data_IF_643761645758
#
_entry.id   IF_643761645758
#
_cell.length_a   1.000
_cell.length_b   1.000
_cell.length_c   1.000
_cell.angle_alpha   90.00
_cell.angle_beta   90.00
_cell.angle_gamma   90.00
#
_symmetry.space_group_name_H-M   'P 1'
#
loop_
_entity.id
_entity.type
_entity.pdbx_description
1 polymer ?
#
# COMPACT_ATOMS: atom_id res chain seq x y z
N UNK A 1 -47.83 45.11 -62.10
CA UNK A 1 -46.43 45.23 -62.22
C UNK A 1 -46.46 45.19 -60.69
N UNK A 2 -45.50 44.56 -60.44
CA UNK A 2 -44.94 44.19 -59.40
C UNK A 2 -44.81 42.67 -58.65
N UNK A 3 -43.92 41.69 -59.23
CA UNK A 3 -43.44 40.66 -59.09
C UNK A 3 -42.74 40.19 -57.85
N UNK A 4 -43.57 39.28 -56.73
CA UNK A 4 -42.49 38.99 -55.66
C UNK A 4 -42.19 37.68 -55.88
N UNK A 5 -41.09 37.51 -55.66
CA UNK A 5 -40.55 35.92 -55.48
C UNK A 5 -40.65 35.56 -54.39
N UNK A 6 -40.71 34.85 -53.12
CA UNK A 6 -40.81 33.91 -52.30
C UNK A 6 -40.07 33.33 -52.11
N UNK A 7 -38.71 33.15 -51.59
CA UNK A 7 -37.75 31.91 -51.07
C UNK A 7 -37.87 31.72 -50.35
N UNK A 8 -38.70 30.36 -50.04
CA UNK A 8 -38.58 29.29 -49.34
C UNK A 8 -37.29 28.68 -48.85
N UNK A 9 -36.51 29.34 -47.49
CA UNK A 9 -35.50 28.29 -46.71
C UNK A 9 -36.16 27.30 -45.99
N UNK A 10 -35.97 26.13 -46.70
CA UNK A 10 -35.98 24.82 -45.86
C UNK A 10 -35.26 24.95 -44.91
N UNK A 11 -35.26 24.70 -43.82
CA UNK A 11 -34.13 24.48 -42.38
C UNK A 11 -34.55 22.98 -42.40
N UNK A 12 -33.16 22.21 -42.93
CA UNK A 12 -33.27 21.06 -42.25
C UNK A 12 -32.57 20.70 -41.36
N UNK A 13 -33.34 20.32 -40.32
CA UNK A 13 -33.01 20.38 -38.43
C UNK A 13 -32.18 18.89 -38.71
N UNK A 14 -31.19 18.55 -38.91
CA UNK A 14 -30.34 16.96 -39.04
C UNK A 14 -30.58 16.89 -36.81
N UNK A 15 -31.53 15.93 -37.07
CA UNK A 15 -31.66 15.73 -35.66
C UNK A 15 -30.21 14.65 -35.30
N UNK A 16 -29.92 15.20 -34.52
CA UNK A 16 -27.78 14.49 -33.81
C UNK A 16 -29.23 13.93 -32.99
N UNK A 17 -29.83 11.96 -33.24
CA UNK A 17 -29.98 11.31 -32.04
C UNK A 17 -28.34 11.55 -31.42
N UNK A 18 -28.28 11.55 -29.81
CA UNK A 18 -27.45 11.07 -29.36
C UNK A 18 -27.03 9.46 -29.29
N UNK A 19 -25.82 9.03 -30.12
CA UNK A 19 -25.47 7.65 -30.17
C UNK A 19 -25.26 7.58 -28.43
N UNK A 20 -26.27 6.75 -27.73
CA UNK A 20 -26.10 6.10 -26.93
C UNK A 20 -24.68 5.30 -27.05
N UNK A 21 -23.80 5.59 -26.53
CA UNK A 21 -22.77 4.68 -25.79
C UNK A 21 -23.13 3.37 -25.10
N UNK A 22 -23.16 2.40 -25.97
CA UNK A 22 -23.89 1.11 -25.00
C UNK A 22 -22.56 0.78 -24.23
N UNK A 23 -22.61 1.54 -23.14
CA UNK A 23 -22.16 0.99 -22.06
C UNK A 23 -21.43 -0.34 -21.96
N UNK A 24 -20.61 -0.96 -22.10
CA UNK A 24 -19.77 -1.84 -22.23
C UNK A 24 -20.28 -2.73 -20.70
N UNK A 25 -20.32 -4.02 -20.95
CA UNK A 25 -21.14 -4.67 -19.60
C UNK A 25 -19.69 -4.79 -18.88
N UNK A 26 -20.31 -4.93 -17.17
CA UNK A 26 -18.42 -5.00 -16.45
C UNK A 26 -18.51 -6.13 -16.64
N UNK A 27 -17.13 -6.77 -16.41
CA UNK A 27 -16.03 -7.87 -16.46
C UNK A 27 -17.09 -8.68 -15.73
N UNK A 28 -16.67 -10.37 -16.29
CA UNK A 28 -17.27 -11.03 -14.88
C UNK A 28 -16.08 -11.07 -13.99
N UNK A 29 -17.02 -11.16 -12.59
CA UNK A 29 -16.55 -10.36 -11.11
C UNK A 29 -15.46 -11.53 -10.60
N UNK A 30 -15.82 -12.97 -10.87
CA UNK A 30 -14.86 -14.22 -10.85
C UNK A 30 -13.37 -13.65 -11.41
N UNK A 31 -13.31 -13.74 -12.77
CA UNK A 31 -12.76 -12.83 -13.39
C UNK A 31 -11.24 -11.95 -13.31
N UNK A 32 -12.10 -11.16 -12.79
CA UNK A 32 -11.79 -9.73 -12.79
C UNK A 32 -10.83 -9.94 -11.09
N UNK A 33 -11.44 -10.22 -9.90
CA UNK A 33 -10.93 -10.82 -8.89
C UNK A 33 -9.73 -11.93 -8.72
N UNK A 34 -9.92 -13.18 -9.64
CA UNK A 34 -8.51 -13.99 -9.79
C UNK A 34 -7.01 -12.75 -10.14
N UNK A 35 -7.56 -12.01 -11.37
CA UNK A 35 -6.80 -11.44 -11.76
C UNK A 35 -5.92 -10.33 -10.80
N UNK A 36 -6.78 -9.56 -10.44
CA UNK A 36 -6.47 -8.34 -9.40
C UNK A 36 -5.61 -9.83 -7.85
N UNK A 37 -5.74 -10.24 -7.98
CA UNK A 37 -5.11 -10.99 -6.63
C UNK A 37 -3.77 -11.51 -7.60
N UNK A 38 -3.87 -12.43 -8.79
CA UNK A 38 -2.18 -12.68 -9.41
C UNK A 38 -1.37 -11.32 -9.35
N UNK A 39 -1.87 -10.03 -9.49
CA UNK A 39 -1.34 -8.80 -9.70
C UNK A 39 -0.52 -8.29 -8.47
N UNK A 40 -1.76 -8.67 -7.24
CA UNK A 40 -0.72 -8.16 -6.00
C UNK A 40 0.33 -8.95 -5.54
N UNK A 41 0.02 -10.58 -6.20
CA UNK A 41 0.90 -11.33 -5.54
C UNK A 41 2.39 -11.24 -6.32
N UNK A 42 2.29 -10.89 -7.69
CA UNK A 42 3.10 -10.51 -8.20
C UNK A 42 3.81 -9.12 -7.93
N UNK A 43 3.40 -8.07 -7.47
CA UNK A 43 3.96 -6.25 -7.16
C UNK A 43 4.27 -6.79 -5.77
N UNK A 44 3.65 -7.90 -4.94
CA UNK A 44 4.71 -8.26 -3.47
C UNK A 44 5.88 -8.42 -4.14
N UNK A 45 6.13 -9.70 -4.66
CA UNK A 45 7.07 -10.46 -4.86
C UNK A 45 8.38 -9.13 -5.66
N UNK A 46 7.67 -8.62 -6.47
CA UNK A 46 9.20 -7.79 -7.32
C UNK A 46 9.10 -6.03 -6.19
N UNK A 47 8.51 -5.84 -5.63
CA UNK A 47 8.74 -4.36 -4.31
C UNK A 47 9.69 -4.88 -3.59
N UNK A 48 10.22 -6.13 -3.37
CA UNK A 48 11.69 -6.25 -2.79
C UNK A 48 13.19 -5.80 -4.05
N UNK A 49 13.00 -5.73 -5.23
CA UNK A 49 13.55 -5.28 -5.96
C UNK A 49 14.24 -3.83 -5.98
N UNK A 50 12.94 -3.06 -5.51
CA UNK A 50 13.14 -1.63 -5.28
C UNK A 50 13.63 -1.24 -4.13
N UNK A 51 14.46 0.29 -3.89
CA UNK A 51 14.57 0.65 -3.14
C UNK A 51 13.82 2.25 -3.57
N UNK A 52 13.79 2.87 -2.04
CA UNK A 52 12.74 4.12 -2.64
C UNK A 52 13.03 4.76 -1.06
N UNK A 53 12.08 5.82 -1.12
CA UNK A 53 12.18 6.99 -0.50
C UNK A 53 10.72 7.04 0.10
N UNK A 54 10.41 6.56 1.80
CA UNK A 54 9.62 6.94 2.08
C UNK A 54 9.74 7.80 3.52
N UNK A 55 8.06 8.60 2.99
CA UNK A 55 8.57 10.06 4.09
C UNK A 55 7.01 9.26 5.39
N UNK A 56 7.29 9.51 6.37
CA UNK A 56 6.34 9.27 7.00
C UNK A 56 6.25 10.93 8.14
N UNK A 57 5.06 11.05 8.03
CA UNK A 57 3.99 11.77 9.22
C UNK A 57 3.35 11.30 9.97
N UNK A 58 3.74 11.56 11.39
CA UNK A 58 3.14 10.84 11.96
C UNK A 58 2.27 11.89 13.15
N UNK A 59 1.72 12.45 13.36
CA UNK A 59 0.73 13.39 14.05
C UNK A 59 -0.44 12.57 15.21
N UNK A 60 0.71 12.04 16.57
CA UNK A 60 -0.58 11.35 17.48
C UNK A 60 -0.21 12.40 18.46
N UNK A 61 -1.51 12.95 19.10
CA UNK A 61 -1.76 13.36 20.33
C UNK A 61 -2.34 12.72 21.23
N UNK A 62 -1.24 12.56 22.10
CA UNK A 62 -1.76 11.83 22.97
C UNK A 62 -1.16 12.67 24.84
N UNK A 63 -1.45 12.66 25.81
CA UNK A 63 -1.31 13.28 27.04
C UNK A 63 0.42 13.08 27.84
N UNK A 64 0.72 11.97 26.64
CA UNK A 64 2.47 11.55 27.52
C UNK A 64 3.32 11.47 25.93
N UNK A 65 2.63 11.54 25.08
CA UNK A 65 3.65 12.21 24.33
C UNK A 65 4.47 10.81 23.63
N UNK A 66 4.23 9.44 24.22
CA UNK A 66 4.84 8.51 23.84
C UNK A 66 4.34 7.05 23.18
N UNK A 67 2.85 7.32 22.09
CA UNK A 67 2.78 6.26 21.30
C UNK A 67 2.46 6.70 20.02
N UNK A 68 4.05 7.20 19.21
CA UNK A 68 4.13 7.69 17.94
C UNK A 68 5.52 8.84 18.58
N UNK A 69 6.21 8.85 17.53
CA UNK A 69 7.28 9.55 18.14
C UNK A 69 6.96 10.96 17.47
N UNK A 70 5.54 11.41 16.88
CA UNK A 70 5.37 12.63 16.72
C UNK A 70 6.04 13.41 15.73
N UNK A 71 6.06 13.73 14.44
CA UNK A 71 6.84 14.46 13.78
C UNK A 71 6.83 14.02 12.19
N UNK A 72 7.76 14.51 11.64
CA UNK A 72 8.05 14.10 10.23
C UNK A 72 9.54 13.61 10.21
N UNK A 73 9.53 12.28 9.21
CA UNK A 73 10.74 11.57 9.28
C UNK A 73 11.18 11.11 7.64
N UNK A 74 12.24 11.24 7.40
CA UNK A 74 12.28 10.83 5.84
C UNK A 74 13.52 9.95 5.89
N UNK A 75 12.98 8.57 5.39
CA UNK A 75 14.03 7.88 5.20
C UNK A 75 14.48 7.29 3.48
N UNK A 76 15.56 6.83 3.55
CA UNK A 76 15.58 5.10 2.42
C UNK A 76 15.89 4.25 2.67
N UNK A 77 15.04 3.72 1.89
CA UNK A 77 14.77 2.02 2.10
C UNK A 77 15.05 1.38 1.39
N UNK A 78 15.42 0.37 1.54
CA UNK A 78 16.58 -0.83 0.73
C UNK A 78 16.14 -2.41 1.30
N UNK A 79 14.99 -2.34 0.56
CA UNK A 79 14.29 -3.86 1.37
C UNK A 79 15.49 -5.06 0.76
N UNK A 80 14.83 -6.35 2.17
CA UNK A 80 15.11 -7.48 1.53
C UNK A 80 13.80 -8.38 1.79
N UNK A 81 14.10 -9.50 0.80
CA UNK A 81 13.33 -10.88 0.32
C UNK A 81 13.00 -11.21 2.24
N UNK A 82 14.18 -11.20 3.14
CA UNK A 82 13.87 -11.49 4.35
C UNK A 82 13.41 -10.17 5.47
N UNK A 83 12.76 -9.79 5.24
CA UNK A 83 11.38 -8.42 6.10
C UNK A 83 12.33 -8.30 7.61
N UNK A 84 13.43 -8.99 7.78
CA UNK A 84 13.72 -8.93 8.88
C UNK A 84 15.03 -8.04 8.72
N UNK A 85 15.63 -8.18 7.89
CA UNK A 85 17.09 -7.29 6.52
C UNK A 85 16.38 -6.38 5.77
N UNK A 86 15.38 -5.70 6.00
CA UNK A 86 15.16 -4.33 5.10
C UNK A 86 15.65 -3.16 5.93
N UNK A 87 16.33 -2.88 5.29
CA UNK A 87 16.91 -1.59 5.88
C UNK A 87 16.21 0.28 5.92
N UNK A 88 16.18 0.96 6.92
CA UNK A 88 15.26 2.09 6.92
C UNK A 88 16.14 2.54 7.46
N UNK A 89 16.82 3.64 6.70
CA UNK A 89 17.91 4.53 6.69
C UNK A 89 17.43 6.05 7.20
N UNK A 90 17.25 6.08 8.10
CA UNK A 90 17.11 7.51 8.67
C UNK A 90 17.87 8.94 8.35
N UNK A 91 17.36 9.62 7.27
CA UNK A 91 17.98 10.65 6.67
C UNK A 91 17.64 11.95 6.90
N UNK A 92 16.34 12.35 7.59
CA UNK A 92 15.78 13.61 8.02
C UNK A 92 15.08 13.03 8.97
N UNK A 93 14.81 14.11 10.45
CA UNK A 93 13.81 14.27 11.37
C UNK A 93 13.70 15.74 11.39
N UNK A 94 12.03 16.03 11.31
CA UNK A 94 11.53 17.09 11.67
C UNK A 94 11.99 18.18 10.77
N UNK A 95 12.29 18.16 9.18
CA UNK A 95 13.00 18.80 8.80
C UNK A 95 14.63 18.98 9.01
N UNK A 96 15.30 18.48 9.55
CA UNK A 96 16.46 18.80 9.95
C UNK A 96 17.16 17.21 9.76
N UNK A 97 18.01 17.62 8.40
CA UNK A 97 19.18 16.69 7.83
C UNK A 97 19.96 15.80 9.22
N UNK A 98 20.08 14.28 9.06
CA UNK A 98 20.68 13.46 10.36
C UNK A 98 22.43 13.87 9.99
N UNK A 99 23.04 14.36 10.35
CA UNK A 99 24.45 14.61 10.43
C UNK A 99 25.17 13.29 10.24
N UNK A 100 25.77 13.50 8.94
CA UNK A 100 26.89 11.95 8.12
C UNK A 100 27.49 10.88 9.23
N UNK A 101 27.85 11.60 10.23
CA UNK A 101 28.67 10.31 11.51
C UNK A 101 27.46 9.69 12.14
N UNK A 102 25.84 10.06 12.22
CA UNK A 102 25.03 9.21 12.80
C UNK A 102 24.26 8.60 11.82
N UNK A 103 24.52 8.69 10.27
CA UNK A 103 24.04 8.14 9.12
C UNK A 103 25.13 6.95 8.95
N UNK A 104 26.62 7.27 8.96
CA UNK A 104 27.64 6.35 9.38
C UNK A 104 27.63 4.93 10.51
N UNK A 105 27.25 5.57 11.31
CA UNK A 105 27.08 4.91 12.48
C UNK A 105 25.57 3.84 12.29
N UNK A 106 24.22 4.33 11.63
CA UNK A 106 23.20 3.51 11.31
C UNK A 106 23.85 2.25 10.37
N UNK A 107 24.67 2.61 9.03
CA UNK A 107 24.56 1.72 8.33
C UNK A 107 25.76 0.55 8.85
N UNK A 108 26.69 1.19 9.74
CA UNK A 108 27.72 0.26 10.67
C UNK A 108 26.81 -0.54 11.21
N UNK A 109 25.57 -0.33 12.30
CA UNK A 109 24.93 -1.59 13.32
C UNK A 109 24.29 -1.91 11.95
N UNK A 110 23.54 -1.71 11.01
CA UNK A 110 23.01 -2.56 9.39
C UNK A 110 23.90 -3.50 9.28
N UNK A 111 24.83 -3.38 9.32
CA UNK A 111 26.35 -4.36 8.69
C UNK A 111 26.55 -5.66 9.66
N UNK A 112 26.64 -5.07 10.77
CA UNK A 112 26.70 -5.56 11.79
C UNK A 112 25.50 -7.20 11.99
N UNK A 113 24.32 -6.25 12.04
CA UNK A 113 22.91 -7.18 12.08
C UNK A 113 23.28 -7.66 11.03
N UNK A 114 23.41 -7.58 9.57
CA UNK A 114 23.42 -8.29 8.63
C UNK A 114 24.19 -9.75 8.59
N UNK A 115 25.37 -9.26 8.79
CA UNK A 115 26.38 -10.44 8.98
C UNK A 115 26.13 -11.57 10.47
N UNK A 116 25.69 -10.82 11.17
CA UNK A 116 25.08 -11.88 12.40
C UNK A 116 24.06 -12.85 11.80
N UNK A 117 22.94 -12.32 10.89
CA UNK A 117 21.95 -12.99 10.32
C UNK A 117 22.46 -13.82 9.39
N UNK A 118 23.50 -13.44 8.33
CA UNK A 118 23.82 -14.38 7.63
C UNK A 118 24.50 -15.19 8.01
N UNK A 119 25.43 -15.44 9.36
CA UNK A 119 25.65 -16.77 10.10
C UNK A 119 25.41 -17.58 10.32
N UNK A 120 23.85 -16.77 10.78
CA UNK A 120 22.68 -17.65 11.83
C UNK A 120 22.20 -18.82 10.63
N UNK A 121 22.13 -17.69 9.51
CA UNK A 121 21.55 -18.57 8.01
C UNK A 121 22.50 -19.72 7.86
N UNK A 122 23.94 -19.36 7.58
CA UNK A 122 24.93 -20.52 7.07
C UNK A 122 24.75 -21.82 8.29
N UNK A 123 24.83 -21.33 9.92
CA UNK A 123 24.89 -22.59 10.74
C UNK A 123 23.46 -23.21 10.78
N UNK A 124 22.55 -22.75 10.65
CA UNK A 124 21.29 -23.42 10.50
C UNK A 124 21.05 -24.19 9.45
N UNK A 125 21.71 -23.60 8.47
CA UNK A 125 21.58 -24.45 6.67
C UNK A 125 22.96 -25.62 6.67
N UNK A 126 23.37 -25.57 7.50
CA UNK A 126 24.73 -26.66 7.70
C UNK A 126 24.16 -27.44 8.64
N UNK A 127 23.36 -26.97 9.50
CA UNK A 127 22.48 -28.34 10.62
C UNK A 127 21.59 -29.00 9.65
N UNK A 128 20.76 -28.37 9.10
CA UNK A 128 19.48 -28.71 8.62
C UNK A 128 19.32 -27.80 6.84
N UNK A 129 19.88 -28.77 5.85
CA UNK A 129 20.03 -27.80 4.06
C UNK A 129 18.60 -27.33 4.15
N UNK A 130 16.99 -28.10 4.44
CA UNK A 130 15.69 -27.95 4.44
C UNK A 130 15.41 -26.96 5.26
N UNK A 131 15.96 -26.55 6.15
CA UNK A 131 15.55 -25.68 7.49
C UNK A 131 14.93 -24.46 7.17
N UNK A 132 15.69 -23.34 5.79
CA UNK A 132 15.24 -22.75 5.53
C UNK A 132 14.18 -22.43 4.31
N UNK A 133 14.05 -23.51 3.65
CA UNK A 133 12.93 -23.58 2.78
C UNK A 133 11.54 -24.21 3.48
N UNK A 134 11.87 -25.21 4.71
CA UNK A 134 10.66 -25.30 5.25
C UNK A 134 9.99 -23.95 6.00
N UNK A 135 10.87 -23.22 6.41
CA UNK A 135 10.45 -21.82 7.13
C UNK A 135 9.92 -21.17 5.87
N UNK A 136 10.62 -20.77 5.01
CA UNK A 136 9.83 -19.96 3.95
C UNK A 136 8.60 -20.35 3.21
N UNK A 137 8.69 -21.87 3.57
CA UNK A 137 7.19 -22.35 3.06
C UNK A 137 5.78 -21.99 4.40
N UNK A 138 6.18 -21.94 5.08
CA UNK A 138 5.63 -21.95 6.26
C UNK A 138 5.19 -20.46 6.69
N UNK A 139 5.97 -19.57 6.19
CA UNK A 139 5.41 -17.77 6.15
C UNK A 139 4.92 -17.39 4.62
N UNK A 140 5.04 -18.43 3.43
CA UNK A 140 4.33 -18.33 2.54
C UNK A 140 2.56 -18.77 2.70
N UNK A 141 2.72 -19.93 3.53
CA UNK A 141 1.21 -20.05 4.33
C UNK A 141 0.78 -19.43 5.04
N UNK A 142 1.09 -18.77 5.99
CA UNK A 142 0.81 -17.63 7.15
C UNK A 142 0.35 -16.76 5.99
N UNK A 143 0.95 -16.12 5.27
CA UNK A 143 0.76 -15.06 4.63
C UNK A 143 -1.01 -15.20 3.69
N UNK A 144 -0.54 -16.75 2.66
CA UNK A 144 -1.84 -17.10 2.06
C UNK A 144 -3.19 -17.20 2.75
N UNK A 145 -2.86 -17.95 3.92
CA UNK A 145 -4.17 -17.80 4.74
C UNK A 145 -4.56 -16.72 5.48
N UNK A 146 -3.65 -14.99 5.85
CA UNK A 146 -3.86 -14.02 6.25
C UNK A 146 -5.15 -13.16 5.20
N UNK A 147 -4.50 -13.41 3.74
CA UNK A 147 -5.11 -12.66 2.75
C UNK A 147 -6.46 -13.28 2.30
N UNK A 148 -6.68 -15.12 2.33
CA UNK A 148 -7.45 -15.80 2.37
C UNK A 148 -8.84 -15.15 3.01
N UNK A 149 -8.33 -15.72 4.49
CA UNK A 149 -9.34 -14.52 5.55
C UNK A 149 -9.74 -13.60 5.57
N UNK A 150 -8.77 -12.23 5.23
CA UNK A 150 -9.64 -11.39 4.82
C UNK A 150 -10.41 -11.06 3.44
N UNK A 151 -10.30 -11.88 2.63
CA UNK A 151 -10.84 -12.08 1.41
C UNK A 151 -12.48 -13.04 1.61
N UNK A 152 -12.28 -13.50 2.76
CA UNK A 152 -13.74 -14.44 2.82
C UNK A 152 -14.50 -13.50 4.04
N UNK A 153 -13.65 -12.96 4.67
CA UNK A 153 -14.02 -12.05 5.71
C UNK A 153 -15.31 -10.52 4.89
N UNK A 154 -15.05 -10.66 3.60
CA UNK A 154 -15.28 -9.26 3.23
C UNK A 154 -16.23 -9.45 2.15
N UNK A 155 -17.71 -8.99 2.03
CA UNK A 155 -18.74 -9.15 0.80
C UNK A 155 -17.96 -7.93 -0.34
N UNK A 156 -18.04 -8.55 -1.51
CA UNK A 156 -17.37 -7.52 -2.63
C UNK A 156 -18.60 -6.96 -3.52
N UNK A 157 -18.91 -5.98 -4.00
CA UNK A 157 -19.92 -6.10 -4.60
C UNK A 157 -19.42 -4.60 -6.08
N UNK A 158 -19.16 -4.78 -7.49
CA UNK A 158 -19.11 -3.89 -8.55
C UNK A 158 -20.42 -2.97 -8.28
N UNK A 159 -19.60 -1.90 -8.43
CA UNK A 159 -21.01 -0.76 -8.37
C UNK A 159 -21.01 -0.08 -9.45
N UNK A 160 -20.30 0.11 -10.39
CA UNK A 160 -19.95 0.06 -12.23
C UNK A 160 -18.45 0.58 -12.76
N UNK A 161 -18.53 1.20 -13.73
CA UNK A 161 -17.54 2.09 -14.58
C UNK A 161 -17.54 3.41 -13.74
N UNK A 162 -16.25 3.99 -13.61
CA UNK A 162 -15.95 5.53 -12.77
C UNK A 162 -14.44 5.73 -13.56
N UNK A 163 -14.41 7.43 -13.78
CA UNK A 163 -13.17 8.46 -13.45
C UNK A 163 -12.78 8.43 -12.05
N UNK A 164 -11.90 7.60 -11.59
CA UNK A 164 -10.91 8.49 -10.11
C UNK A 164 -9.50 8.53 -10.26
N UNK A 165 -9.58 9.90 -10.12
CA UNK A 165 -8.11 10.69 -9.80
C UNK A 165 -7.80 10.09 -11.40
N UNK A 166 -8.87 10.67 -12.41
CA UNK A 166 -8.09 10.84 -13.54
C UNK A 166 -7.92 9.33 -14.58
N UNK A 167 -7.80 8.44 -13.67
CA UNK A 167 -7.71 6.88 -14.35
C UNK A 167 -9.48 6.20 -14.85
N UNK A 168 -9.57 5.72 -15.33
CA UNK A 168 -10.69 5.11 -15.92
C UNK A 168 -10.52 3.54 -14.86
N UNK A 169 -11.75 3.54 -13.84
CA UNK A 169 -11.50 2.15 -13.17
C UNK A 169 -12.68 1.49 -12.74
N UNK A 170 -12.75 0.60 -12.50
CA UNK A 170 -14.14 -0.46 -11.81
C UNK A 170 -14.38 -0.02 -10.49
N UNK A 171 -15.17 0.07 -10.03
CA UNK A 171 -15.49 0.95 -8.70
C UNK A 171 -15.89 -0.75 -8.18
N UNK A 172 -15.71 -0.97 -6.97
CA UNK A 172 -15.31 -2.19 -6.17
C UNK A 172 -15.74 -1.63 -4.64
N UNK A 173 -17.33 -1.95 -3.91
CA UNK A 173 -17.32 -1.71 -2.95
C UNK A 173 -17.35 -2.78 -2.07
N UNK A 174 -17.14 -2.77 -0.69
CA UNK A 174 -16.99 -3.77 -0.09
C UNK A 174 -17.23 -3.45 1.36
N UNK A 175 -17.36 -4.56 2.44
CA UNK A 175 -17.85 -4.47 3.76
C UNK A 175 -17.56 -5.53 4.13
N UNK A 176 -17.48 -5.45 6.19
CA UNK A 176 -17.12 -7.06 6.31
C UNK A 176 -18.58 -7.52 6.56
N UNK A 177 -18.58 -8.46 6.15
CA UNK A 177 -19.67 -9.98 6.50
C UNK A 177 -19.76 -10.04 7.84
N UNK A 178 -21.10 -9.52 8.53
CA UNK A 178 -21.69 -10.05 9.73
C UNK A 178 -21.64 -11.54 10.60
N UNK A 179 -21.43 -12.51 9.88
CA UNK A 179 -21.37 -13.50 9.75
C UNK A 179 -20.16 -14.22 9.78
N UNK A 180 -19.10 -13.86 9.14
CA UNK A 180 -17.95 -14.18 9.45
C UNK A 180 -17.02 -14.12 10.51
N UNK A 181 -16.61 -15.30 10.46
CA UNK A 181 -15.57 -15.42 11.86
C UNK A 181 -14.25 -15.77 11.33
N UNK A 182 -13.23 -14.48 11.06
CA UNK A 182 -12.03 -14.57 10.79
C UNK A 182 -11.19 -14.89 11.91
N UNK A 183 -10.16 -15.93 11.39
CA UNK A 183 -9.10 -16.52 12.18
C UNK A 183 -7.86 -15.71 12.44
N UNK A 184 -7.57 -14.70 11.48
CA UNK A 184 -6.46 -14.33 11.63
C UNK A 184 -6.71 -12.78 12.12
N UNK A 185 -5.66 -12.08 12.76
CA UNK A 185 -5.67 -10.57 12.55
C UNK A 185 -6.50 -9.54 11.86
N UNK A 186 -5.60 -10.26 10.96
CA UNK A 186 -5.81 -9.43 9.56
C UNK A 186 -7.64 -9.34 9.00
N UNK A 187 -8.00 -10.39 9.27
CA UNK A 187 -9.20 -10.68 8.89
C UNK A 187 -10.06 -10.33 9.73
N UNK A 188 -9.73 -9.89 11.35
CA UNK A 188 -10.73 -9.29 12.50
C UNK A 188 -10.40 -7.98 12.16
N UNK A 189 -9.53 -7.85 11.70
CA UNK A 189 -9.64 -5.90 11.11
C UNK A 189 -10.40 -5.28 10.07
N UNK A 190 -10.25 -5.75 8.40
CA UNK A 190 -10.79 -5.79 7.52
C UNK A 190 -12.18 -5.96 7.94
N UNK A 191 -13.06 -7.14 8.94
CA UNK A 191 -14.36 -6.92 9.20
C UNK A 191 -14.58 -5.82 9.76
N UNK A 192 -14.43 -5.08 10.32
CA UNK A 192 -14.23 -3.60 10.75
C UNK A 192 -14.37 -2.18 9.86
N UNK A 193 -14.13 -3.07 8.66
CA UNK A 193 -14.09 -1.56 7.27
C UNK A 193 -15.00 -1.76 6.48
N UNK A 194 -15.58 -0.58 5.98
CA UNK A 194 -16.24 -0.55 4.63
C UNK A 194 -15.47 0.60 3.60
N UNK A 195 -15.89 0.45 2.54
CA UNK A 195 -14.75 1.21 1.23
C UNK A 195 -15.34 1.11 0.18
N UNK A 196 -13.98 1.52 -0.76
CA UNK A 196 -14.27 1.26 -1.99
C UNK A 196 -13.00 1.04 -2.79
N UNK A 197 -12.90 0.30 -3.41
CA UNK A 197 -11.48 -0.20 -4.59
C UNK A 197 -12.03 0.34 -5.34
N UNK A 198 -10.67 1.15 -6.32
CA UNK A 198 -10.45 1.33 -7.55
C UNK A 198 -9.59 0.13 -8.22
N UNK A 199 -9.93 -0.21 -9.74
CA UNK A 199 -9.70 -1.09 -9.62
C UNK A 199 -9.15 -0.36 -11.49
N UNK A 200 -7.79 -0.70 -12.06
CA UNK A 200 -8.13 0.03 -13.52
C UNK A 200 -8.10 -1.15 -14.44
N UNK A 201 -9.32 -0.83 -15.06
CA UNK A 201 -10.05 -1.99 -15.56
C UNK A 201 -8.82 -2.84 -16.73
N UNK A 202 -8.12 -1.85 -17.37
CA UNK A 202 -7.38 -2.27 -18.25
C UNK A 202 -5.99 -3.62 -18.51
N UNK A 203 -5.26 -3.32 -17.08
CA UNK A 203 -4.45 -3.91 -16.10
C UNK A 203 -4.95 -5.11 -14.99
N UNK A 204 -6.09 -4.68 -14.37
CA UNK A 204 -6.72 -5.15 -13.50
C UNK A 204 -5.68 -5.20 -12.03
N UNK A 205 -5.69 -3.88 -11.72
CA UNK A 205 -4.31 -3.29 -10.72
C UNK A 205 -5.32 -2.52 -9.40
N UNK A 206 -5.41 -3.22 -8.55
CA UNK A 206 -6.05 -1.96 -7.66
C UNK A 206 -4.38 -0.73 -7.37
N UNK A 207 -5.44 0.45 -7.51
CA UNK A 207 -4.87 1.76 -7.48
C UNK A 207 -5.25 2.40 -6.39
N UNK A 208 -6.35 2.40 -6.12
CA UNK A 208 -7.30 3.19 -5.35
C UNK A 208 -7.53 2.43 -4.45
N UNK A 209 -7.61 2.70 -2.87
CA UNK A 209 -8.67 2.18 -1.65
C UNK A 209 -8.55 3.10 -1.03
N UNK A 210 -10.24 3.36 -0.41
CA UNK A 210 -10.46 4.11 0.34
C UNK A 210 -11.71 3.60 1.13
N UNK A 211 -11.53 3.92 2.54
CA UNK A 211 -11.73 3.04 3.59
C UNK A 211 -12.33 3.57 5.25
N UNK A 212 -13.36 3.17 5.72
CA UNK A 212 -13.43 3.68 6.66
C UNK A 212 -13.99 2.36 7.68
N UNK A 213 -13.86 2.33 8.99
CA UNK A 213 -13.82 1.83 9.86
C UNK A 213 -15.57 1.86 10.73
N UNK A 214 -16.71 0.74 10.62
CA UNK A 214 -17.62 0.08 11.10
C UNK A 214 -17.78 0.10 12.21
N UNK A 215 -16.65 0.02 13.01
CA UNK A 215 -16.65 -0.20 14.46
C UNK A 215 -15.44 -0.06 14.85
N UNK A 216 -15.16 -0.41 16.56
CA UNK A 216 -13.75 -0.05 16.83
C UNK A 216 -13.26 -1.06 17.01
N UNK A 217 -11.79 -0.90 16.47
CA UNK A 217 -10.31 -1.61 16.11
C UNK A 217 -9.66 -1.57 17.47
N UNK A 218 -9.45 -2.73 18.01
CA UNK A 218 -8.96 -3.10 19.28
C UNK A 218 -7.25 -3.32 19.18
N UNK A 219 -6.36 -2.91 19.46
CA UNK A 219 -4.90 -3.65 19.62
C UNK A 219 -4.52 -4.12 21.05
N UNK A 220 -4.08 -4.89 21.56
CA UNK A 220 -3.46 -5.45 22.44
C UNK A 220 -4.94 -5.43 23.85
N UNK A 221 -5.72 -6.75 22.96
CA UNK A 221 -6.95 -6.57 24.03
C UNK A 221 -8.09 -5.24 24.12
N UNK A 222 -7.55 -4.16 24.16
CA UNK A 222 -8.36 -2.72 23.81
C UNK A 222 -7.57 -2.43 25.13
N UNK A 223 -6.82 -2.96 25.81
CA UNK A 223 -5.88 -2.53 26.53
C UNK A 223 -5.08 -1.10 26.79
N UNK A 224 -4.25 -1.49 25.10
CA UNK A 224 -3.16 -0.77 24.85
C UNK A 224 -3.57 0.68 23.72
N UNK A 225 -4.26 0.03 22.79
CA UNK A 225 -5.27 1.17 22.19
C UNK A 225 -6.75 0.69 21.56
N UNK A 226 -7.25 1.47 21.35
CA UNK A 226 -8.24 1.21 21.08
C UNK A 226 -9.09 2.94 19.81
N UNK A 227 -9.21 1.89 18.45
CA UNK A 227 -9.37 2.90 17.50
C UNK A 227 -11.03 2.97 17.44
N UNK A 228 -11.56 4.35 17.55
CA UNK A 228 -13.23 4.23 17.03
C UNK A 228 -13.61 4.15 16.00
N UNK A 229 -14.71 3.76 15.48
CA UNK A 229 -15.52 3.82 14.31
C UNK A 229 -15.19 5.53 13.29
N UNK A 230 -15.21 5.45 12.17
CA UNK A 230 -15.07 6.30 11.16
C UNK A 230 -13.53 6.38 11.36
N UNK A 231 -12.80 5.88 11.53
CA UNK A 231 -11.50 5.90 11.02
C UNK A 231 -11.14 5.93 9.82
N UNK A 232 -10.93 6.98 8.98
CA UNK A 232 -10.43 6.35 7.72
C UNK A 232 -9.04 5.95 6.74
N UNK A 233 -9.16 5.18 5.97
CA UNK A 233 -7.67 4.88 5.91
C UNK A 233 -8.20 5.10 3.87
N UNK A 234 -6.59 5.87 3.21
CA UNK A 234 -6.86 5.71 2.00
C UNK A 234 -4.94 4.96 1.69
N UNK A 235 -5.14 4.70 0.24
CA UNK A 235 -4.27 4.18 0.04
C UNK A 235 -4.07 4.07 -1.81
N UNK A 236 -3.31 4.68 -2.25
CA UNK A 236 -2.97 5.57 -3.50
C UNK A 236 -1.98 4.55 -4.43
N UNK A 237 -1.68 3.79 -5.59
CA UNK A 237 -0.69 3.38 -5.99
C UNK A 237 -0.37 3.91 -7.38
N UNK A 238 0.65 4.36 -7.75
CA UNK A 238 0.89 4.48 -8.79
C UNK A 238 1.66 3.82 -9.74
N UNK A 239 1.45 3.91 -11.36
CA UNK A 239 2.45 3.12 -11.88
C UNK A 239 4.05 3.23 -12.63
N UNK A 240 5.58 2.50 -11.89
CA UNK A 240 6.05 2.39 -11.78
C UNK A 240 7.21 1.72 -12.59
N UNK A 241 8.40 2.50 -13.75
CA UNK A 241 8.81 1.81 -14.80
C UNK A 241 7.76 1.31 -15.82
N UNK A 242 6.69 1.53 -16.04
CA UNK A 242 5.50 1.37 -17.02
C UNK A 242 4.79 0.16 -16.59
N UNK A 243 5.51 -0.95 -15.06
CA UNK A 243 4.26 -2.28 -15.48
C UNK A 243 4.18 -2.55 -14.12
N UNK A 244 4.88 -1.86 -13.39
CA UNK A 244 4.26 -2.47 -11.94
C UNK A 244 3.58 -1.13 -10.89
N UNK A 245 2.60 -1.64 -10.65
CA UNK A 245 2.07 -0.77 -9.68
C UNK A 245 1.97 -0.29 -7.76
N UNK A 246 2.96 0.68 -7.47
CA UNK A 246 3.67 0.54 -6.58
C UNK A 246 2.72 1.21 -5.42
N UNK A 247 2.48 1.26 -4.04
CA UNK A 247 1.92 2.33 -3.64
C UNK A 247 2.64 3.74 -3.40
N UNK A 248 2.26 4.79 -3.21
CA UNK A 248 2.58 6.22 -3.36
C UNK A 248 2.38 6.82 -2.45
N UNK A 249 1.13 6.62 -2.08
CA UNK A 249 0.62 6.79 -0.74
C UNK A 249 -0.17 6.08 0.25
N UNK A 250 -0.36 6.28 2.09
CA UNK A 250 -1.18 6.08 2.50
C UNK A 250 -1.26 6.86 3.71
N UNK A 251 -2.62 6.90 3.53
CA UNK A 251 -3.17 7.89 4.94
C UNK A 251 -3.76 6.91 5.88
N UNK A 252 -3.76 7.36 7.13
CA UNK A 252 -4.84 6.92 7.93
C UNK A 252 -5.32 8.07 8.86
N UNK A 253 -6.55 8.35 9.27
CA UNK A 253 -7.35 9.33 10.59
C UNK A 253 -8.06 8.52 11.47
N UNK A 254 -8.25 8.93 12.47
CA UNK A 254 -8.90 8.33 13.42
C UNK A 254 -8.79 8.96 14.61
N UNK A 255 -10.00 8.69 15.38
CA UNK A 255 -9.98 9.04 17.18
C UNK A 255 -10.27 7.68 17.72
N UNK A 256 -9.40 7.57 19.09
CA UNK A 256 -9.67 6.44 19.77
C UNK A 256 -9.30 6.85 21.10
N UNK A 257 -8.79 5.75 22.31
CA UNK A 257 -8.42 5.76 23.13
C UNK A 257 -7.25 4.77 23.46
N UNK A 258 -6.38 5.31 24.14
CA UNK A 258 -5.05 4.46 24.53
C UNK A 258 -4.79 4.47 26.40
N UNK A 259 -4.20 3.40 26.51
CA UNK A 259 -4.49 2.95 27.82
C UNK A 259 -5.82 3.09 28.79
N UNK A 260 -6.93 2.89 27.67
CA UNK A 260 -8.12 2.24 28.80
C UNK A 260 -9.03 3.81 28.39
N UNK A 261 -8.54 5.02 28.67
CA UNK A 261 -9.25 6.42 28.98
C UNK A 261 -8.21 7.56 28.51
N UNK A 262 -7.60 7.47 28.07
CA UNK A 262 -6.69 8.89 27.34
C UNK A 262 -7.27 8.87 26.00
N UNK A 263 -7.62 9.90 25.54
CA UNK A 263 -7.70 10.47 24.23
C UNK A 263 -6.60 10.22 23.32
N UNK A 264 -6.93 9.58 22.46
CA UNK A 264 -6.06 9.18 21.24
C UNK A 264 -6.29 9.99 19.83
N UNK A 265 -5.84 10.96 18.98
CA UNK A 265 -6.26 11.02 17.77
C UNK A 265 -4.93 11.04 17.18
N UNK A 266 -5.38 9.73 15.83
CA UNK A 266 -4.26 9.37 14.67
C UNK A 266 -4.65 10.45 13.86
N UNK A 267 -3.09 11.02 12.81
CA UNK A 267 -2.84 11.44 11.68
C UNK A 267 -2.22 10.87 10.92
N UNK A 268 -1.86 9.85 10.29
CA UNK A 268 -0.71 9.43 10.05
C UNK A 268 -0.61 9.31 8.40
N UNK A 269 0.71 9.82 8.47
CA UNK A 269 0.74 9.34 6.38
C UNK A 269 2.26 9.40 6.10
N UNK A 270 2.42 8.12 5.24
CA UNK A 270 3.53 7.21 4.48
C UNK A 270 3.50 7.87 2.95
N UNK A 271 4.64 8.55 2.40
CA UNK A 271 4.59 8.91 1.28
C UNK A 271 5.82 8.17 0.51
N UNK A 272 5.31 7.73 -0.41
CA UNK A 272 6.55 6.55 -0.76
C UNK A 272 7.05 7.25 -2.37
N UNK A 273 8.09 7.26 -2.93
CA UNK A 273 8.63 7.92 -3.87
C UNK A 273 10.34 7.12 -4.54
N UNK A 274 10.46 8.08 -5.28
CA UNK A 274 11.49 7.66 -6.33
C UNK A 274 11.81 5.96 -5.84
N UNK A 275 10.89 5.60 -6.47
CA UNK A 275 11.13 3.97 -7.15
C UNK A 275 12.50 3.80 -8.00
N UNK A 276 13.42 2.76 -7.63
CA UNK A 276 14.50 2.32 -8.24
C UNK A 276 15.09 0.94 -7.92
N UNK A 277 14.92 0.29 -9.12
CA UNK A 277 14.93 -1.05 -9.32
C UNK A 277 16.90 -1.37 -8.71
N UNK A 278 17.15 -2.46 -7.85
CA UNK A 278 18.00 -2.86 -7.36
C UNK A 278 19.14 -3.85 -8.65
N UNK A 279 19.79 -3.97 -8.72
CA UNK A 279 20.47 -4.97 -9.39
C UNK A 279 20.64 -6.26 -8.47
N UNK A 280 20.10 -7.68 -9.43
CA UNK A 280 19.74 -8.77 -9.34
C UNK A 280 20.60 -9.33 -7.91
N UNK A 281 21.96 -8.84 -8.04
CA UNK A 281 23.22 -9.54 -7.48
C UNK A 281 23.53 -8.61 -6.07
N UNK A 282 22.42 -7.62 -5.84
CA UNK A 282 22.67 -7.05 -4.88
C UNK A 282 21.38 -7.10 -3.58
N UNK A 283 20.50 -7.66 -3.01
CA UNK A 283 20.09 -7.35 -1.81
C UNK A 283 20.31 -6.74 -0.71
N UNK A 284 21.54 -6.53 -0.62
CA UNK A 284 22.02 -5.14 0.77
C UNK A 284 23.05 -4.03 0.18
N UNK A 285 22.68 -3.34 -0.52
CA UNK A 285 23.38 -2.33 -0.99
C UNK A 285 24.38 -1.84 -0.64
N UNK A 286 24.65 -1.41 0.78
CA UNK A 286 25.63 -1.51 2.07
C UNK A 286 26.50 -2.45 2.19
N UNK A 287 26.61 -3.55 1.63
CA UNK A 287 27.60 -4.36 2.17
C UNK A 287 28.51 -4.96 0.68
N UNK A 288 27.54 -4.13 -0.84
CA UNK A 288 28.85 -4.09 -1.86
C UNK A 288 29.36 -2.72 -2.09
N UNK A 289 30.62 -2.49 -1.80
CA UNK A 289 31.51 -1.54 -1.87
C UNK A 289 31.03 -0.61 -3.42
N UNK A 290 30.66 -1.47 -4.12
CA UNK A 290 30.36 -0.72 -5.46
C UNK A 290 28.99 0.16 -5.77
N UNK A 291 28.01 -0.50 -5.05
CA UNK A 291 27.01 0.29 -4.38
C UNK A 291 27.01 1.31 -3.91
N UNK A 292 27.58 1.61 -2.68
CA UNK A 292 28.15 2.71 -2.09
C UNK A 292 28.74 3.87 -2.46
N UNK A 293 29.93 3.62 -3.81
CA UNK A 293 30.07 4.65 -4.77
C UNK A 293 29.47 5.14 -5.54
N UNK A 294 28.24 4.94 -5.48
CA UNK A 294 27.42 5.56 -6.93
C UNK A 294 26.49 6.44 -5.83
N UNK A 295 26.00 6.35 -4.91
CA UNK A 295 25.30 7.12 -4.10
C UNK A 295 26.09 8.04 -3.15
N UNK A 296 27.38 8.04 -3.13
CA UNK A 296 28.58 9.49 -2.64
C UNK A 296 29.23 10.33 -4.18
N UNK A 297 28.61 10.00 -5.49
CA UNK A 297 29.11 10.53 -6.12
C UNK A 297 27.57 11.44 -7.22
N UNK A 298 26.63 11.64 -5.95
CA UNK A 298 25.23 12.16 -6.44
C UNK A 298 25.47 13.69 -5.76
N UNK A 299 25.18 14.99 -6.15
CA UNK A 299 25.52 15.60 -5.94
C UNK A 299 24.07 16.61 -5.53
#
# INVERSE_FOLDING_TARGET
MKILLAVGCGIWVLGFAPSGAQERPLPDADSLFRAVRENLVRAERETHRYTYGERRTDIHTNPFGRLGTGGKSLFEVYPSPTRRLTYRRLIEKDGVRIPAAQVAAQDQRYRTRFAEVQRDIAARTAADPLVLEGEAQRARERRQRAVDDVVDTLAFTMTGRVTHKGVPAIAIGFAGKADANPSTRQGRIAQKFSGTLYVDERVNEIFSLEATSTGDISYGYGMVAKLGEGTAVTLTRELVEGHLWMPTRLTMKGRGRALVLRPLVIDFAIDWFDYRRLPVESLAPFVDPRIQRQSDRRP
#
